data_IF_115657279094
#
_entry.id   IF_115657279094
#
_cell.length_a   1.000
_cell.length_b   1.000
_cell.length_c   1.000
_cell.angle_alpha   90.00
_cell.angle_beta   90.00
_cell.angle_gamma   90.00
#
_symmetry.space_group_name_H-M   'P 1'
#
loop_
_entity.id
_entity.type
_entity.pdbx_description
1 polymer ?
#
# COMPACT_ATOMS: atom_id res chain seq x y z
N UNK A 1 -16.45 6.38 0.21
CA UNK A 1 -14.90 6.53 -0.11
C UNK A 1 -14.58 7.71 -0.91
N UNK A 2 -14.36 8.94 -0.94
CA UNK A 2 -14.09 9.83 -1.72
C UNK A 2 -12.80 10.18 -2.69
N UNK A 3 -12.02 8.98 -2.54
CA UNK A 3 -10.61 8.75 -2.93
C UNK A 3 -11.04 8.13 -4.37
N UNK A 4 -10.17 8.62 -5.42
CA UNK A 4 -10.11 8.25 -6.78
C UNK A 4 -8.73 7.05 -7.04
N UNK A 5 -7.82 7.52 -6.44
CA UNK A 5 -6.38 7.02 -5.77
C UNK A 5 -6.00 6.78 -4.75
N UNK A 6 -5.06 5.77 -4.75
CA UNK A 6 -4.14 5.41 -3.56
C UNK A 6 -3.43 5.24 -3.36
N UNK A 7 -2.25 5.84 -2.54
CA UNK A 7 -0.97 5.83 -2.80
C UNK A 7 -0.21 5.14 -1.35
N UNK A 8 0.11 3.95 -1.59
CA UNK A 8 0.17 2.56 -0.34
C UNK A 8 2.04 2.08 -0.78
N UNK A 9 1.96 2.82 0.59
CA UNK A 9 4.29 2.17 0.81
C UNK A 9 3.76 1.06 1.95
N UNK A 10 4.39 -0.10 1.07
CA UNK A 10 4.88 -1.72 1.99
C UNK A 10 5.75 -1.34 2.50
N UNK A 11 5.55 -2.02 3.58
CA UNK A 11 6.65 -1.55 4.51
C UNK A 11 7.33 -3.08 4.99
N UNK A 12 8.56 -3.87 4.69
CA UNK A 12 8.69 -5.07 5.17
C UNK A 12 8.91 -4.92 6.44
N UNK A 13 8.17 -4.39 7.87
CA UNK A 13 8.63 -4.16 8.48
C UNK A 13 7.57 -4.88 9.49
N UNK A 14 7.93 -5.73 10.22
CA UNK A 14 6.38 -6.36 11.91
C UNK A 14 6.43 -5.01 12.90
N UNK A 15 5.98 -4.57 12.84
CA UNK A 15 5.39 -4.02 14.46
C UNK A 15 4.69 -4.64 15.46
N UNK A 16 5.56 -4.70 16.63
CA UNK A 16 4.74 -5.87 17.47
C UNK A 16 3.68 -5.09 17.95
N UNK A 17 3.96 -3.93 17.84
CA UNK A 17 2.58 -2.75 19.12
C UNK A 17 1.64 -2.51 18.49
N UNK A 18 1.62 -2.41 17.10
CA UNK A 18 0.30 -1.53 15.79
C UNK A 18 -0.87 -1.58 16.97
N UNK A 19 -1.78 -0.53 17.05
CA UNK A 19 -2.79 0.23 17.63
C UNK A 19 -3.37 0.18 16.36
N UNK A 20 -2.97 0.73 15.34
CA UNK A 20 -4.01 1.19 14.26
C UNK A 20 -4.07 0.28 12.82
N UNK A 21 -4.75 0.31 12.09
CA UNK A 21 -4.57 -0.56 11.19
C UNK A 21 -5.02 -0.09 9.74
N UNK A 22 -4.60 -0.53 8.49
CA UNK A 22 -5.16 0.11 7.42
C UNK A 22 -6.72 -0.77 6.95
N UNK A 23 -7.65 0.16 6.42
CA UNK A 23 -8.59 -0.07 6.02
C UNK A 23 -8.68 -1.49 5.04
N UNK A 24 -9.49 -2.46 5.49
CA UNK A 24 -9.39 -3.39 4.03
C UNK A 24 -9.89 -2.59 2.89
N UNK A 25 -9.47 -2.67 1.71
CA UNK A 25 -9.98 -2.31 0.78
C UNK A 25 -9.66 -3.82 -1.05
N UNK A 26 -10.61 -4.11 -1.56
CA UNK A 26 -11.11 -4.71 -2.17
C UNK A 26 -10.24 -4.78 -3.87
N UNK A 27 -9.43 -6.10 -4.33
CA UNK A 27 -9.08 -5.76 -5.45
C UNK A 27 -10.36 -6.14 -6.95
N UNK A 28 -11.21 -5.98 -6.77
CA UNK A 28 -12.70 -5.68 -7.44
C UNK A 28 -13.03 -3.72 -7.14
N UNK A 29 -12.81 -3.13 -6.33
CA UNK A 29 -12.65 -1.85 -6.30
C UNK A 29 -11.40 -1.12 -6.57
N UNK A 30 -10.26 -1.71 -6.75
CA UNK A 30 -9.08 -0.98 -6.94
C UNK A 30 -8.35 -1.88 -7.44
N UNK A 31 -7.68 -1.56 -8.75
CA UNK A 31 -6.55 -1.79 -9.26
C UNK A 31 -5.37 -1.19 -9.22
N UNK A 32 -4.48 -1.84 -9.05
CA UNK A 32 -2.48 -1.52 -9.05
C UNK A 32 -2.61 -0.84 -10.59
N UNK A 33 -2.21 0.19 -10.74
CA UNK A 33 -1.41 0.93 -11.71
C UNK A 33 0.11 0.74 -12.08
N UNK A 34 0.68 1.36 -10.91
CA UNK A 34 2.40 1.40 -10.61
C UNK A 34 2.72 0.60 -9.74
N UNK A 35 4.04 0.27 -9.72
CA UNK A 35 4.37 -0.32 -8.43
C UNK A 35 6.27 0.59 -9.07
N UNK A 36 6.44 0.87 -7.82
CA UNK A 36 7.86 1.37 -7.75
C UNK A 36 8.56 0.96 -6.54
N UNK A 37 10.32 -0.21 -6.72
CA UNK A 37 10.80 0.02 -5.26
C UNK A 37 12.00 0.72 -4.87
N UNK A 38 10.98 1.80 -3.71
CA UNK A 38 11.67 2.82 -3.02
C UNK A 38 13.10 2.19 -2.49
N UNK A 39 13.04 1.00 -1.98
CA UNK A 39 14.50 0.99 -1.01
C UNK A 39 14.39 -1.00 -1.13
N UNK A 40 15.64 -1.36 -1.70
CA UNK A 40 16.19 -2.98 -1.55
C UNK A 40 16.16 -3.66 -0.58
N UNK A 41 17.02 -2.61 0.39
CA UNK A 41 17.48 -3.49 1.99
C UNK A 41 16.49 -2.93 3.20
N UNK A 42 17.04 -3.50 3.66
CA UNK A 42 16.03 -3.80 5.33
C UNK A 42 16.04 -2.69 5.77
N UNK A 43 14.62 -2.46 5.94
CA UNK A 43 13.28 -3.06 5.83
C UNK A 43 13.05 -2.51 4.01
N UNK A 44 12.90 -3.50 3.49
CA UNK A 44 12.50 -3.85 1.92
C UNK A 44 10.90 -2.37 1.57
N UNK A 45 10.88 -1.64 1.22
CA UNK A 45 9.75 -0.97 0.76
C UNK A 45 9.62 -0.39 -1.08
N UNK A 46 8.54 -0.86 -1.02
CA UNK A 46 7.42 -0.62 -2.55
C UNK A 46 6.56 0.29 -2.41
N UNK A 47 6.07 0.99 -3.47
CA UNK A 47 5.29 2.09 -3.63
C UNK A 47 4.32 1.50 -4.27
N UNK A 48 3.17 1.31 -3.94
CA UNK A 48 2.37 0.68 -5.26
C UNK A 48 1.04 2.35 -5.20
N UNK A 49 0.46 2.55 -6.55
CA UNK A 49 -0.65 3.17 -6.72
C UNK A 49 -1.46 2.73 -7.37
N UNK A 50 -2.47 2.66 -6.74
CA UNK A 50 -3.87 2.11 -6.92
C UNK A 50 -4.93 3.10 -7.28
N UNK A 51 -5.87 2.70 -8.36
CA UNK A 51 -6.98 3.41 -8.94
C UNK A 51 -8.17 2.87 -9.06
N UNK A 52 -9.33 3.28 -9.15
CA UNK A 52 -10.48 3.23 -8.60
C UNK A 52 -10.99 2.24 -9.83
N UNK A 53 -11.89 1.33 -9.78
CA UNK A 53 -12.04 0.48 -10.65
C UNK A 53 -13.33 1.31 -11.49
#
# INVERSE_FOLDING_TARGET
PMADRLCLTEVNLEIEEADTFFPPFDGAEWRLNTQTEIRTDEPRCIAGEWVRV
#
